data_IF_181237180622
#
_entry.id   IF_181237180622
#
_cell.length_a   1.000
_cell.length_b   1.000
_cell.length_c   1.000
_cell.angle_alpha   90.00
_cell.angle_beta   90.00
_cell.angle_gamma   90.00
#
_symmetry.space_group_name_H-M   'P 1'
#
loop_
_entity.id
_entity.type
_entity.pdbx_description
1 polymer ?
#
# COMPACT_ATOMS: atom_id res chain seq x y z
N UNK A 1 -4.51 2.24 -22.87
CA UNK A 1 -5.45 3.25 -22.26
C UNK A 1 -6.60 2.94 -21.75
N UNK A 2 -7.25 2.81 -23.15
CA UNK A 2 -8.99 2.71 -22.77
C UNK A 2 -9.24 1.60 -22.23
N UNK A 3 -8.65 0.34 -23.02
CA UNK A 3 -8.81 -0.93 -22.66
C UNK A 3 -8.65 -1.41 -21.42
N UNK A 4 -7.37 -1.07 -21.39
CA UNK A 4 -6.73 -1.68 -19.66
C UNK A 4 -7.51 -0.80 -18.98
N UNK A 5 -7.73 0.30 -18.59
CA UNK A 5 -9.28 1.81 -17.44
C UNK A 5 -10.03 0.27 -17.58
N UNK A 6 -10.86 -0.34 -18.64
CA UNK A 6 -11.77 -0.63 -18.60
C UNK A 6 -11.82 -2.12 -18.20
N UNK A 7 -10.76 -2.52 -18.13
CA UNK A 7 -10.05 -4.14 -17.57
C UNK A 7 -9.84 -3.75 -15.94
N UNK A 8 -9.24 -2.71 -15.66
CA UNK A 8 -9.17 -2.65 -13.91
C UNK A 8 -10.47 -2.22 -13.58
N UNK A 9 -11.45 -1.42 -14.19
CA UNK A 9 -12.89 -1.24 -13.41
C UNK A 9 -13.67 -2.34 -13.46
N UNK A 10 -13.86 -3.66 -14.64
CA UNK A 10 -14.21 -4.35 -14.39
C UNK A 10 -13.67 -5.28 -13.29
N UNK A 11 -12.58 -5.49 -13.21
CA UNK A 11 -11.79 -6.20 -11.60
C UNK A 11 -12.60 -5.23 -10.73
N UNK A 12 -12.67 -4.28 -10.46
CA UNK A 12 -12.77 -3.61 -9.11
C UNK A 12 -14.54 -3.65 -9.06
N UNK A 13 -15.48 -3.62 -10.26
CA UNK A 13 -16.79 -3.78 -9.87
C UNK A 13 -17.01 -5.41 -9.27
N UNK A 14 -16.27 -6.30 -9.93
CA UNK A 14 -16.25 -7.78 -9.70
C UNK A 14 -16.28 -7.79 -7.80
N UNK A 15 -14.85 -7.53 -7.28
CA UNK A 15 -14.93 -7.08 -6.24
C UNK A 15 -16.00 -6.11 -4.83
N UNK A 16 -17.08 -5.57 -5.87
CA UNK A 16 -18.31 -4.91 -5.19
C UNK A 16 -17.54 -3.48 -4.72
N UNK A 17 -16.58 -3.07 -5.44
CA UNK A 17 -15.83 -1.42 -5.57
C UNK A 17 -16.63 -0.56 -6.46
N UNK A 18 -17.30 0.67 -6.04
CA UNK A 18 -17.73 1.33 -6.71
C UNK A 18 -16.79 2.79 -7.23
N UNK A 19 -16.79 3.07 -8.21
CA UNK A 19 -16.30 3.97 -9.10
C UNK A 19 -15.82 4.80 -8.08
N UNK A 20 -16.31 5.42 -7.14
CA UNK A 20 -15.56 6.56 -6.07
C UNK A 20 -14.50 5.72 -5.25
N UNK A 21 -14.17 4.46 -5.45
CA UNK A 21 -12.99 3.62 -4.35
C UNK A 21 -11.97 3.09 -5.66
N UNK A 22 -12.10 3.32 -7.24
CA UNK A 22 -11.44 3.33 -8.01
C UNK A 22 -9.30 3.76 -7.58
N UNK A 23 -9.37 4.72 -6.90
CA UNK A 23 -8.40 5.14 -6.43
C UNK A 23 -7.70 4.84 -5.16
N UNK A 24 -8.83 3.97 -4.87
CA UNK A 24 -7.87 3.36 -3.66
C UNK A 24 -7.46 2.25 -3.80
N UNK A 25 -6.08 2.34 -3.12
CA UNK A 25 -5.10 0.52 -3.63
C UNK A 25 -5.39 -0.13 -2.48
N UNK A 26 -5.61 0.72 -1.28
CA UNK A 26 -5.68 -0.32 -0.37
C UNK A 26 -4.23 -1.13 -0.29
N UNK A 27 -4.80 -3.13 0.14
CA UNK A 27 -3.73 -4.13 -0.14
C UNK A 27 -3.27 -4.38 -1.35
N UNK A 28 -3.77 -3.60 -2.34
CA UNK A 28 -3.31 -4.11 -3.81
C UNK A 28 -2.00 -2.74 -3.95
N UNK A 29 -2.00 -2.10 -3.38
CA UNK A 29 -0.75 -0.80 -3.31
C UNK A 29 0.33 -1.56 -4.28
N UNK A 30 1.02 -2.73 -3.40
CA UNK A 30 2.19 -3.80 -4.27
C UNK A 30 1.94 -3.91 -4.77
N UNK A 31 1.45 -3.79 -6.06
CA UNK A 31 0.99 -4.74 -7.42
C UNK A 31 0.88 -3.26 -8.27
N UNK A 32 0.24 -2.22 -7.96
CA UNK A 32 0.35 -0.75 -8.33
C UNK A 32 1.64 -0.48 -8.36
N UNK A 33 2.49 -0.31 -7.03
CA UNK A 33 3.99 -0.22 -7.51
C UNK A 33 5.12 -0.67 -8.00
N UNK A 34 4.73 -1.74 -8.02
CA UNK A 34 5.22 -2.71 -9.51
C UNK A 34 5.08 -2.83 -10.07
N UNK A 35 4.06 -2.18 -10.97
CA UNK A 35 3.70 -2.37 -12.34
C UNK A 35 3.90 -0.89 -12.66
N UNK A 36 4.21 0.04 -11.67
CA UNK A 36 4.77 1.27 -11.81
C UNK A 36 6.59 0.87 -12.04
N UNK A 37 7.09 0.47 -11.17
CA UNK A 37 8.29 0.10 -11.00
C UNK A 37 8.99 -0.20 -12.60
N UNK A 38 8.20 -1.60 -12.86
CA UNK A 38 8.62 -2.09 -13.88
C UNK A 38 8.25 -1.16 -15.39
N UNK A 39 7.19 -1.04 -15.65
CA UNK A 39 6.85 0.22 -16.50
C UNK A 39 8.00 1.64 -16.98
N UNK A 40 8.53 1.84 -15.60
CA UNK A 40 9.65 3.07 -15.97
C UNK A 40 11.07 2.59 -15.68
N UNK A 41 11.24 1.24 -15.42
CA UNK A 41 12.48 0.55 -15.67
C UNK A 41 13.18 1.15 -14.46
N UNK A 42 12.63 1.17 -13.08
CA UNK A 42 13.27 1.79 -11.89
C UNK A 42 13.08 0.92 -10.86
N UNK A 43 13.75 1.12 -9.64
CA UNK A 43 13.91 0.06 -8.37
C UNK A 43 12.30 0.31 -7.95
N UNK A 44 12.07 -0.92 -7.62
CA UNK A 44 10.51 -0.98 -6.86
C UNK A 44 10.48 -0.38 -5.34
N UNK A 45 9.73 0.05 -4.71
CA UNK A 45 9.94 0.34 -3.35
C UNK A 45 10.04 -1.35 -2.81
N UNK A 46 10.67 -1.15 -1.57
CA UNK A 46 11.56 -2.30 -0.66
C UNK A 46 9.94 -2.50 0.04
N UNK A 47 9.99 -4.16 0.30
CA UNK A 47 8.68 -4.75 1.14
C UNK A 47 8.43 -4.29 2.64
N UNK A 48 9.47 -3.96 2.88
CA UNK A 48 9.47 -3.45 4.33
C UNK A 48 8.87 -2.09 4.23
N UNK A 49 8.79 -1.36 3.36
CA UNK A 49 8.16 -0.11 3.21
C UNK A 49 6.48 -0.12 3.39
N UNK A 50 5.87 -0.96 2.90
CA UNK A 50 4.68 -1.51 2.65
C UNK A 50 4.00 -1.84 3.92
N UNK A 51 4.75 -2.98 4.49
CA UNK A 51 4.53 -3.66 5.84
C UNK A 51 4.88 -2.60 6.81
N UNK A 52 5.34 -1.06 6.76
CA UNK A 52 5.81 -0.63 7.70
C UNK A 52 4.50 0.06 7.62
N UNK A 53 4.27 0.48 6.14
CA UNK A 53 2.92 1.60 5.82
C UNK A 53 1.38 1.18 7.11
N UNK A 54 1.65 0.34 6.47
CA UNK A 54 0.27 -1.07 7.03
C UNK A 54 0.12 -0.59 8.48
N UNK A 55 1.47 -1.35 9.03
CA UNK A 55 1.34 -1.60 10.38
C UNK A 55 1.16 -0.13 11.27
N UNK A 56 1.50 0.96 10.93
CA UNK A 56 1.30 2.27 10.78
C UNK A 56 0.55 2.74 10.69
N UNK A 57 -0.47 2.71 9.94
CA UNK A 57 -2.00 2.53 9.40
C UNK A 57 -3.02 1.97 10.42
N UNK A 58 -2.23 0.78 10.99
CA UNK A 58 -3.21 -0.06 11.67
C UNK A 58 -3.07 0.84 13.62
N UNK A 59 -2.13 1.02 13.63
CA UNK A 59 -1.77 2.26 15.15
C UNK A 59 -2.63 3.18 15.14
N UNK A 60 -2.75 4.09 13.83
CA UNK A 60 -3.60 4.85 13.54
C UNK A 60 -5.00 4.63 13.98
N UNK A 61 -5.60 3.72 13.65
CA UNK A 61 -6.66 2.68 13.73
C UNK A 61 -7.48 2.69 15.36
N UNK A 62 -6.10 2.40 15.59
CA UNK A 62 -6.54 1.73 17.18
C UNK A 62 -5.88 2.63 18.15
N UNK A 63 -5.31 3.60 17.99
CA UNK A 63 -4.91 4.75 19.29
C UNK A 63 -4.58 5.74 18.40
N UNK A 64 -5.82 6.43 17.35
CA UNK A 64 -5.79 7.62 16.91
C UNK A 64 -4.89 9.27 17.70
N UNK A 65 -5.07 9.08 19.18
CA UNK A 65 -4.39 10.07 19.73
C UNK A 65 -3.09 10.13 20.25
N UNK A 66 -2.65 8.74 20.20
CA UNK A 66 -1.45 8.64 20.65
C UNK A 66 -0.49 8.36 19.09
N UNK A 67 -0.79 7.62 18.08
CA UNK A 67 -0.06 6.45 17.50
C UNK A 67 1.00 6.98 16.97
N UNK A 68 1.21 8.47 17.05
CA UNK A 68 2.70 9.30 16.42
C UNK A 68 3.63 9.15 17.50
N UNK A 69 3.34 8.50 18.64
CA UNK A 69 4.75 8.70 19.65
C UNK A 69 5.24 6.81 19.65
N UNK A 70 4.63 5.96 18.61
CA UNK A 70 5.23 4.74 18.00
C UNK A 70 6.25 5.09 17.14
N UNK A 71 7.43 4.52 17.80
CA UNK A 71 8.99 4.48 17.25
C UNK A 71 9.09 3.19 16.54
N UNK A 72 9.53 3.45 15.46
CA UNK A 72 10.28 1.61 14.22
C UNK A 72 11.28 2.04 14.14
N UNK A 73 12.37 1.35 13.57
CA UNK A 73 13.46 1.13 13.02
C UNK A 73 13.46 -0.25 11.70
N UNK A 74 13.88 0.29 11.06
CA UNK A 74 13.60 -1.01 9.68
C UNK A 74 15.34 -1.52 9.78
N UNK A 75 15.12 -2.71 9.75
CA UNK A 75 15.95 -3.70 10.22
C UNK A 75 16.79 -4.46 8.71
N UNK A 76 15.56 -4.62 7.93
CA UNK A 76 16.58 -4.76 6.37
C UNK A 76 15.40 -4.55 5.05
N UNK A 77 15.38 -4.73 4.23
CA UNK A 77 14.17 -4.58 2.99
C UNK A 77 12.96 -5.52 3.14
N UNK A 78 12.78 -6.32 4.32
CA UNK A 78 11.73 -7.12 4.35
C UNK A 78 11.52 -6.51 6.25
N UNK A 79 12.24 -6.62 7.20
CA UNK A 79 11.83 -6.68 8.57
C UNK A 79 11.99 -5.47 8.89
N UNK A 80 11.00 -4.75 9.68
CA UNK A 80 11.40 -3.89 10.90
C UNK A 80 11.15 -4.50 12.32
N UNK A 81 11.04 -3.51 13.55
CA UNK A 81 10.78 -3.79 14.89
C UNK A 81 10.61 -2.13 15.55
N UNK A 82 9.32 -2.06 16.43
CA UNK A 82 9.12 -1.14 17.43
C UNK A 82 10.25 -1.21 18.28
N UNK A 83 10.22 0.04 18.85
CA UNK A 83 11.17 0.36 19.64
C UNK A 83 10.56 0.79 20.95
N UNK A 84 9.42 1.25 20.99
CA UNK A 84 8.88 1.16 22.29
C UNK A 84 7.33 0.51 22.50
#
# INVERSE_FOLDING_TARGET
>A
MLKDTRDRMGKLWAEGLRKRHAHMLGPKQVDYFTDLSQTAGVKNIKPVMTKLHNESSKCFNENLLHFREDNFAILDDETFVKLN
#
